data_IF_331707048682
#
_entry.id   IF_331707048682
#
_cell.length_a   1.000
_cell.length_b   1.000
_cell.length_c   1.000
_cell.angle_alpha   90.00
_cell.angle_beta   90.00
_cell.angle_gamma   90.00
#
_symmetry.space_group_name_H-M   'P 1'
#
loop_
_entity.id
_entity.type
_entity.pdbx_description
1 polymer ?
#
# COMPACT_ATOMS: atom_id res chain seq x y z
N UNK A 1 -5.88 -24.80 56.25
CA UNK A 1 -5.18 -23.66 55.67
C UNK A 1 -4.45 -24.02 54.20
N UNK A 2 -5.32 -24.38 53.61
CA UNK A 2 -5.01 -25.15 51.97
C UNK A 2 -4.51 -23.93 51.42
N UNK A 3 -3.39 -23.31 50.94
CA UNK A 3 -2.79 -22.21 50.11
C UNK A 3 -3.18 -21.97 48.25
N UNK A 4 -4.12 -21.79 47.95
CA UNK A 4 -4.93 -22.22 46.64
C UNK A 4 -3.90 -21.24 45.52
N UNK A 5 -3.16 -21.93 45.33
CA UNK A 5 -1.60 -20.94 43.77
C UNK A 5 -2.71 -21.19 42.65
N UNK A 6 -3.40 -19.81 42.39
CA UNK A 6 -3.71 -19.25 41.43
C UNK A 6 -2.58 -19.09 40.56
N UNK A 7 -2.93 -19.99 39.25
CA UNK A 7 -1.65 -19.99 38.02
C UNK A 7 -2.37 -19.06 37.21
N UNK A 8 -2.29 -17.59 37.06
CA UNK A 8 -2.31 -16.80 36.23
C UNK A 8 -2.14 -17.44 34.45
N UNK A 9 -2.78 -17.94 33.92
CA UNK A 9 -2.45 -18.14 32.26
C UNK A 9 -2.51 -17.13 31.86
N UNK A 10 -0.90 -16.45 31.05
CA UNK A 10 -0.80 -15.32 30.75
C UNK A 10 -1.66 -15.08 29.58
N UNK A 11 -2.36 -13.69 29.20
CA UNK A 11 -2.80 -13.46 28.59
C UNK A 11 -1.66 -13.23 27.35
N UNK A 12 -2.60 -13.84 25.93
CA UNK A 12 -1.46 -14.31 25.04
C UNK A 12 -1.48 -12.31 24.80
N UNK A 13 -0.45 -11.75 24.17
CA UNK A 13 -0.05 -10.45 23.84
C UNK A 13 -1.19 -11.01 22.53
N UNK A 14 -2.04 -9.75 21.99
CA UNK A 14 -2.88 -9.97 20.68
C UNK A 14 -1.58 -9.16 19.77
N UNK A 15 -0.81 -10.00 19.58
CA UNK A 15 -0.05 -9.29 18.34
C UNK A 15 -0.74 -8.48 17.17
N UNK A 16 -0.76 -7.22 17.15
CA UNK A 16 -1.53 -6.41 16.03
C UNK A 16 -1.05 -6.69 14.62
N UNK A 17 -1.00 -7.02 13.55
CA UNK A 17 -0.70 -7.83 12.32
C UNK A 17 -1.46 -9.23 12.44
N UNK A 18 -1.61 -9.44 10.79
CA UNK A 18 -1.67 -11.08 10.30
C UNK A 18 -0.54 -12.03 10.92
N UNK A 19 -0.16 -13.04 11.68
CA UNK A 19 0.47 -14.26 11.65
C UNK A 19 1.42 -13.64 10.38
N UNK A 20 3.07 -14.17 10.55
CA UNK A 20 3.98 -14.64 9.63
C UNK A 20 4.44 -12.98 8.69
N UNK A 21 3.58 -11.46 9.12
CA UNK A 21 4.02 -10.77 9.22
C UNK A 21 5.54 -10.15 9.30
N UNK A 22 6.42 -9.52 8.56
CA UNK A 22 7.80 -9.14 8.67
C UNK A 22 7.72 -8.58 10.24
N UNK A 23 9.32 -8.77 11.20
CA UNK A 23 9.45 -7.86 12.03
C UNK A 23 8.90 -6.70 12.52
N UNK A 24 9.95 -5.98 11.40
CA UNK A 24 9.91 -4.73 10.92
C UNK A 24 8.73 -4.06 10.64
N UNK A 25 7.96 -4.60 9.92
CA UNK A 25 5.99 -3.96 9.53
C UNK A 25 5.23 -3.46 11.33
N UNK A 26 4.99 -2.41 11.01
CA UNK A 26 4.81 -1.83 12.30
C UNK A 26 3.53 -1.37 12.13
N UNK A 27 2.24 -1.27 12.88
CA UNK A 27 0.91 -0.37 12.70
C UNK A 27 1.26 0.99 13.01
N UNK A 28 0.97 1.55 12.15
CA UNK A 28 1.01 3.44 12.66
C UNK A 28 0.38 3.87 13.51
N UNK A 29 0.13 4.21 14.64
CA UNK A 29 -0.82 4.70 15.37
C UNK A 29 -1.49 6.13 14.84
N UNK A 30 -2.86 6.34 15.16
CA UNK A 30 -3.36 7.58 14.99
C UNK A 30 -2.59 8.82 15.94
N UNK A 31 -2.16 9.23 15.06
CA UNK A 31 -1.58 10.72 15.58
C UNK A 31 -1.84 12.31 15.95
N UNK A 32 -3.17 12.16 14.67
CA UNK A 32 -4.45 13.11 15.05
C UNK A 32 -5.86 13.00 14.81
N UNK A 33 -6.42 13.39 15.85
CA UNK A 33 -7.92 13.34 15.69
C UNK A 33 -8.47 13.81 14.73
N UNK A 34 -9.69 13.88 13.78
CA UNK A 34 -10.46 14.39 13.07
C UNK A 34 -9.60 15.36 11.62
N UNK A 35 -8.46 14.63 11.66
CA UNK A 35 -8.39 15.15 10.10
C UNK A 35 -9.22 14.98 9.06
N UNK A 36 -9.24 16.24 8.24
CA UNK A 36 -9.95 16.48 7.26
C UNK A 36 -9.70 17.65 6.34
N UNK A 37 -10.24 17.58 4.88
CA UNK A 37 -10.06 18.10 3.91
C UNK A 37 -11.23 18.70 3.29
N UNK A 38 -11.26 20.16 2.60
CA UNK A 38 -12.43 20.90 2.41
C UNK A 38 -13.06 20.13 0.78
N UNK A 39 -12.12 19.80 0.32
CA UNK A 39 -12.30 18.97 -1.41
C UNK A 39 -12.87 17.37 -1.07
N UNK A 40 -12.36 16.61 0.18
CA UNK A 40 -12.69 15.45 0.35
C UNK A 40 -14.00 14.92 0.34
N UNK A 41 -14.81 16.23 1.60
CA UNK A 41 -16.13 16.48 2.11
C UNK A 41 -16.94 15.86 0.60
N UNK A 42 -17.91 14.35 1.64
CA UNK A 42 -18.71 14.02 0.31
C UNK A 42 -17.85 13.16 -0.56
N UNK A 43 -17.01 12.64 -0.92
CA UNK A 43 -16.27 11.79 -1.61
C UNK A 43 -16.19 10.60 -1.15
N UNK A 44 -16.25 9.84 -1.89
CA UNK A 44 -16.38 7.91 -1.88
C UNK A 44 -15.15 7.49 -0.91
N UNK A 45 -13.96 8.15 -1.52
CA UNK A 45 -12.96 7.54 -0.81
C UNK A 45 -12.65 8.63 1.09
N UNK A 46 -13.84 9.30 1.14
CA UNK A 46 -13.13 10.22 2.08
C UNK A 46 -12.27 9.44 3.59
N UNK A 47 -13.59 8.43 3.75
CA UNK A 47 -13.17 7.47 5.23
C UNK A 47 -11.57 7.23 5.12
N UNK A 48 -11.17 6.62 3.89
CA UNK A 48 -10.01 6.22 3.60
C UNK A 48 -9.01 6.80 4.17
N UNK A 49 -9.06 8.27 3.41
CA UNK A 49 -7.58 9.25 2.91
C UNK A 49 -8.05 9.95 4.65
N UNK A 50 -9.28 10.23 5.47
CA UNK A 50 -8.98 10.61 6.73
C UNK A 50 -8.39 9.64 7.87
N UNK A 51 -8.52 8.30 7.24
CA UNK A 51 -8.36 7.11 7.89
C UNK A 51 -6.31 7.20 8.05
N UNK A 52 -5.65 6.90 6.85
CA UNK A 52 -4.63 7.61 6.87
C UNK A 52 -4.17 8.59 7.19
N UNK A 53 -4.65 9.53 6.76
CA UNK A 53 -4.47 11.10 7.44
C UNK A 53 -4.30 11.13 8.87
N UNK A 54 -5.00 10.60 9.49
CA UNK A 54 -5.43 11.23 10.67
C UNK A 54 -3.84 9.84 11.83
N UNK A 55 -3.21 9.23 11.03
CA UNK A 55 -1.64 8.29 10.90
C UNK A 55 -0.54 9.13 10.41
N UNK A 56 -0.34 10.18 9.83
CA UNK A 56 0.53 11.16 8.50
C UNK A 56 0.87 10.13 7.49
N UNK A 57 0.29 8.80 7.32
CA UNK A 57 0.50 7.65 6.37
C UNK A 57 0.64 8.55 4.80
N UNK A 58 -0.70 9.52 4.56
CA UNK A 58 -0.62 10.24 3.42
C UNK A 58 -0.94 11.78 4.41
N UNK A 59 -0.91 12.90 3.45
CA UNK A 59 -0.95 14.28 4.14
C UNK A 59 -1.74 14.92 2.60
N UNK A 60 -2.29 16.23 2.98
CA UNK A 60 -2.53 17.19 1.95
C UNK A 60 -1.79 18.05 1.78
N UNK A 61 -1.68 18.59 0.82
CA UNK A 61 -1.03 20.06 0.28
C UNK A 61 -1.24 21.19 0.70
N UNK A 62 0.00 21.91 0.72
CA UNK A 62 0.64 23.17 1.72
C UNK A 62 -0.71 24.26 1.51
N UNK A 63 -1.87 23.83 0.52
CA UNK A 63 -2.73 25.25 0.32
C UNK A 63 -4.10 24.22 1.68
N UNK A 64 -3.67 23.33 2.13
CA UNK A 64 -5.00 22.76 3.23
C UNK A 64 -6.09 21.31 2.42
N UNK A 65 -5.52 21.16 1.09
CA UNK A 65 -6.50 20.46 0.47
C UNK A 65 -5.49 19.23 0.16
N UNK A 66 -6.58 18.32 -0.14
CA UNK A 66 -6.04 17.00 -0.24
C UNK A 66 -5.40 16.37 -1.69
N UNK A 67 -6.39 17.24 -2.55
CA UNK A 67 -6.41 17.02 -4.41
C UNK A 67 -7.03 15.22 -4.40
N UNK A 68 -8.03 14.80 -4.73
CA UNK A 68 -8.22 13.40 -4.43
C UNK A 68 -8.08 13.17 -6.09
N UNK A 69 -8.40 13.80 -7.04
CA UNK A 69 -8.05 13.46 -8.53
C UNK A 69 -6.65 13.58 -8.95
N UNK A 70 -5.97 14.19 -8.13
CA UNK A 70 -4.30 14.37 -8.68
C UNK A 70 -3.94 12.63 -8.77
N UNK A 71 -2.86 13.13 -9.64
CA UNK A 71 -2.25 11.76 -10.04
C UNK A 71 -0.81 12.09 -8.78
N UNK A 72 0.15 10.90 -9.21
CA UNK A 72 1.05 10.75 -8.19
C UNK A 72 1.78 10.30 -9.10
N UNK A 73 3.37 10.51 -8.72
CA UNK A 73 4.85 10.01 -9.14
C UNK A 73 5.22 8.67 -8.15
N UNK A 74 6.01 7.74 -8.61
CA UNK A 74 6.28 6.54 -8.50
C UNK A 74 7.02 6.73 -6.80
N UNK A 75 7.71 7.96 -6.92
CA UNK A 75 8.55 8.23 -5.76
C UNK A 75 7.51 8.95 -4.71
N UNK A 76 6.64 9.54 -4.67
CA UNK A 76 5.14 9.44 -3.52
C UNK A 76 5.00 8.37 -3.31
N UNK A 77 4.43 7.67 -3.84
CA UNK A 77 3.69 5.91 -3.68
C UNK A 77 4.45 5.37 -3.33
N UNK A 78 5.79 5.40 -3.71
CA UNK A 78 7.12 4.31 -2.41
C UNK A 78 7.06 4.98 -1.41
N UNK A 79 6.86 6.15 -0.65
CA UNK A 79 6.79 6.79 0.36
C UNK A 79 5.90 6.76 1.38
N UNK A 80 4.22 6.73 0.59
CA UNK A 80 3.15 6.46 1.53
C UNK A 80 3.48 5.06 1.83
N UNK A 81 3.78 4.12 0.92
CA UNK A 81 4.05 2.61 1.18
C UNK A 81 4.65 1.86 1.88
N UNK A 82 5.83 2.72 2.38
CA UNK A 82 6.78 2.51 3.49
C UNK A 82 6.36 3.18 4.69
N UNK A 83 5.34 4.22 4.45
CA UNK A 83 5.35 5.06 6.13
C UNK A 83 3.89 3.69 6.41
N UNK A 84 2.98 3.70 5.57
CA UNK A 84 1.88 2.44 5.63
C UNK A 84 2.23 1.54 6.82
N UNK A 85 3.60 0.61 6.20
CA UNK A 85 4.13 -0.40 6.95
C UNK A 85 4.89 0.26 8.07
N UNK A 86 5.42 1.29 8.26
CA UNK A 86 5.95 1.56 9.74
C UNK A 86 7.17 1.34 9.47
N UNK A 87 7.51 1.60 8.49
CA UNK A 87 8.99 0.97 8.41
C UNK A 87 10.17 2.39 8.15
N UNK A 88 11.34 1.89 8.41
CA UNK A 88 12.18 2.79 8.59
C UNK A 88 13.04 3.11 7.39
N UNK A 89 12.91 4.41 6.63
CA UNK A 89 13.65 4.91 5.90
C UNK A 89 15.36 4.81 5.90
N UNK A 90 15.82 4.07 4.97
CA UNK A 90 17.30 3.94 4.30
C UNK A 90 17.18 4.39 3.57
N UNK A 91 18.36 5.05 2.99
CA UNK A 91 19.11 4.90 1.58
C UNK A 91 19.81 3.86 1.35
N UNK A 92 19.67 3.52 -0.44
CA UNK A 92 20.73 2.71 -1.10
C UNK A 92 21.36 3.54 -2.34
N UNK A 93 22.07 2.61 -2.67
CA UNK A 93 22.76 3.28 -4.33
C UNK A 93 22.68 2.11 -5.40
N UNK A 94 21.31 1.74 -5.09
CA UNK A 94 21.01 0.72 -6.17
C UNK A 94 20.44 1.28 -7.64
N UNK A 95 19.84 2.65 -7.44
CA UNK A 95 19.03 3.49 -8.90
C UNK A 95 20.23 4.57 -8.89
N UNK A 96 20.80 4.80 -10.13
CA UNK A 96 21.27 5.47 -10.63
C UNK A 96 20.41 6.70 -10.84
N UNK A 97 19.32 6.58 -11.17
CA UNK A 97 18.65 8.21 -11.32
C UNK A 97 17.80 8.36 -9.64
N UNK A 98 18.44 7.79 -8.59
CA UNK A 98 17.82 8.59 -7.49
C UNK A 98 18.95 8.67 -6.44
N UNK A 99 18.90 10.47 -6.21
CA UNK A 99 20.20 10.93 -5.76
C UNK A 99 19.81 10.60 -3.92
N UNK A 100 21.17 10.58 -3.59
CA UNK A 100 21.05 9.79 -2.19
C UNK A 100 20.66 11.21 -1.58
N UNK A 101 20.41 12.18 -1.72
CA UNK A 101 20.02 13.37 -1.11
C UNK A 101 18.80 13.92 -1.38
N UNK A 102 18.11 13.37 -2.21
CA UNK A 102 16.64 13.07 -2.03
C UNK A 102 15.65 13.28 -1.17
N UNK A 103 14.93 13.94 -1.37
CA UNK A 103 14.02 13.51 0.07
C UNK A 103 12.90 12.12 0.09
N UNK A 104 12.83 11.45 -0.73
CA UNK A 104 12.64 10.26 -1.53
C UNK A 104 13.54 8.93 -1.27
N UNK A 105 15.03 8.85 -1.31
CA UNK A 105 15.95 8.51 -1.38
C UNK A 105 15.65 7.03 -0.13
N UNK A 106 15.85 7.70 1.03
CA UNK A 106 15.18 6.43 2.00
C UNK A 106 13.95 5.53 1.64
N UNK A 107 12.91 5.97 1.39
CA UNK A 107 11.89 5.38 0.92
C UNK A 107 11.95 4.68 0.04
N UNK A 108 12.24 5.27 -1.40
CA UNK A 108 12.95 4.39 -2.05
C UNK A 108 14.11 3.04 -2.02
N UNK A 109 15.18 3.34 -1.02
CA UNK A 109 15.64 2.28 -0.61
C UNK A 109 15.14 1.44 0.39
N UNK A 110 14.73 1.49 1.17
CA UNK A 110 13.78 1.02 2.13
C UNK A 110 12.82 0.24 0.98
N UNK A 111 11.92 0.45 0.65
CA UNK A 111 11.16 -0.06 -0.49
C UNK A 111 11.65 -1.22 -1.36
N UNK A 112 12.93 -1.16 -2.12
CA UNK A 112 13.64 -1.72 -2.41
C UNK A 112 14.21 -2.90 -1.46
N UNK A 113 15.07 -2.45 -0.34
CA UNK A 113 14.59 -3.50 0.36
C UNK A 113 14.07 -4.66 0.94
N UNK A 114 13.15 -4.24 0.66
CA UNK A 114 12.01 -5.03 1.24
C UNK A 114 11.11 -5.65 -0.14
N UNK A 115 11.68 -5.92 -1.10
CA UNK A 115 11.33 -5.84 -2.16
C UNK A 115 9.62 -5.72 -2.79
N UNK A 116 9.28 -4.37 -2.46
CA UNK A 116 7.97 -3.68 -2.81
C UNK A 116 8.77 -3.28 -3.85
N UNK A 117 9.33 -2.82 -4.77
CA UNK A 117 9.74 -2.45 -5.72
C UNK A 117 10.97 -3.14 -6.47
N UNK A 118 11.19 -3.06 -7.55
CA UNK A 118 11.92 -3.98 -8.38
C UNK A 118 13.00 -2.58 -9.63
N UNK A 119 12.32 -1.38 -9.45
CA UNK A 119 12.60 -0.14 -10.70
C UNK A 119 12.12 -0.54 -12.20
N UNK A 120 12.94 -0.46 -12.84
CA UNK A 120 12.05 -0.34 -14.42
C UNK A 120 12.98 -0.94 -15.32
N UNK A 121 14.07 -1.32 -15.02
CA UNK A 121 15.20 -1.93 -15.08
C UNK A 121 17.01 -1.23 -15.29
N UNK A 122 17.56 -1.67 -15.77
CA UNK A 122 18.81 -0.66 -16.59
C UNK A 122 19.29 0.04 -14.75
N UNK A 123 19.14 -0.09 -13.65
CA UNK A 123 19.54 0.37 -12.58
C UNK A 123 19.01 1.65 -12.53
N UNK A 124 17.39 1.64 -13.02
CA UNK A 124 16.68 3.03 -12.93
C UNK A 124 15.44 2.57 -11.99
N UNK A 125 14.83 3.64 -11.24
CA UNK A 125 13.79 3.58 -10.59
C UNK A 125 12.42 4.36 -11.10
N UNK A 126 12.74 5.61 -11.99
CA UNK A 126 12.21 6.74 -12.27
C UNK A 126 11.32 7.27 -11.37
N UNK A 127 11.73 8.06 -10.09
CA UNK A 127 11.14 8.74 -9.23
C UNK A 127 9.96 9.70 -9.66
N UNK A 128 10.24 10.41 -10.91
CA UNK A 128 9.75 11.46 -11.30
C UNK A 128 8.13 10.71 -12.10
N UNK A 129 8.49 9.77 -12.45
CA UNK A 129 7.38 9.54 -13.86
C UNK A 129 6.12 8.68 -12.49
N UNK A 130 5.05 9.46 -13.38
CA UNK A 130 3.74 8.99 -12.80
C UNK A 130 3.34 7.79 -12.91
N UNK A 131 2.91 7.16 -11.97
CA UNK A 131 2.54 5.41 -11.66
C UNK A 131 0.99 5.15 -12.26
N UNK A 132 1.13 4.28 -12.71
CA UNK A 132 0.22 3.73 -13.08
C UNK A 132 -0.58 2.83 -12.45
N UNK A 133 -1.81 2.12 -12.71
CA UNK A 133 -2.82 1.17 -11.75
C UNK A 133 -1.84 -0.09 -11.42
N UNK A 134 -1.82 -0.73 -12.65
CA UNK A 134 -1.39 -1.68 -12.48
C UNK A 134 0.24 -1.92 -11.71
N UNK A 135 1.03 -0.84 -11.94
CA UNK A 135 2.39 -0.91 -11.27
C UNK A 135 2.09 -1.14 -9.65
N UNK A 136 0.92 0.26 -9.15
CA UNK A 136 0.59 0.44 -7.75
C UNK A 136 0.22 -0.66 -7.15
N UNK A 137 -0.74 -1.35 -8.07
CA UNK A 137 -1.08 -3.03 -7.70
C UNK A 137 -0.32 -4.32 -7.48
N UNK A 138 0.69 -4.02 -8.28
CA UNK A 138 2.10 -4.91 -8.15
C UNK A 138 2.74 -4.71 -6.64
N UNK A 139 3.27 -3.69 -6.68
CA UNK A 139 3.71 -2.84 -5.41
C UNK A 139 2.57 -3.17 -3.73
N UNK A 140 1.41 -2.68 -4.29
CA UNK A 140 0.26 -3.13 -2.58
C UNK A 140 0.40 -4.77 -2.64
N UNK A 141 0.49 -5.95 -3.56
CA UNK A 141 0.19 -7.22 -3.26
C UNK A 141 2.12 -7.34 -2.57
N UNK A 142 2.89 -6.80 -3.42
CA UNK A 142 4.54 -7.27 -2.81
C UNK A 142 4.32 -6.29 -1.46
N UNK A 143 3.46 -5.23 -0.76
CA UNK A 143 3.77 -5.11 0.26
C UNK A 143 2.75 -5.75 1.51
N UNK A 144 1.63 -6.29 1.02
CA UNK A 144 0.36 -7.08 1.57
C UNK A 144 1.26 -8.57 1.84
N UNK A 145 2.20 -9.51 1.09
CA UNK A 145 3.40 -10.04 1.46
C UNK A 145 3.81 -10.50 2.69
N UNK A 146 4.45 -8.87 2.86
CA UNK A 146 5.33 -8.65 4.21
C UNK A 146 4.03 -8.20 5.37
N UNK A 147 3.09 -7.86 5.19
CA UNK A 147 2.55 -7.87 5.92
C UNK A 147 1.66 -9.03 6.42
N UNK A 148 1.86 -10.45 6.12
CA UNK A 148 1.82 -11.99 6.22
C UNK A 148 0.63 -12.33 5.63
N UNK A 149 -0.13 -11.71 4.33
CA UNK A 149 -1.06 -12.17 3.41
C UNK A 149 -0.87 -13.30 3.21
N UNK A 150 -1.29 -14.66 1.98
CA UNK A 150 -1.15 -14.95 1.53
C UNK A 150 -1.64 -14.68 -0.37
N UNK A 151 0.09 -13.47 -1.03
CA UNK A 151 -0.07 -13.77 -1.92
C UNK A 151 -0.10 -14.36 -3.54
N UNK A 152 -0.28 -15.81 -3.02
CA UNK A 152 0.48 -16.64 -3.84
C UNK A 152 -1.01 -17.01 -4.70
N UNK A 153 -1.46 -17.37 -6.02
CA UNK A 153 -2.21 -17.14 -6.74
C UNK A 153 -1.53 -18.32 -7.82
N UNK A 154 -2.23 -19.12 -8.13
CA UNK A 154 -2.56 -20.11 -9.34
C UNK A 154 -2.79 -19.79 -10.73
N UNK A 155 -2.26 -19.75 -11.75
CA UNK A 155 -3.01 -19.16 -13.01
C UNK A 155 -4.25 -19.22 -13.18
N UNK A 156 -5.17 -20.33 -12.89
CA UNK A 156 -6.68 -20.68 -12.78
C UNK A 156 -7.47 -19.34 -12.15
N UNK A 157 -6.37 -18.72 -11.03
CA UNK A 157 -6.91 -17.69 -9.80
C UNK A 157 -7.06 -16.65 -10.24
N UNK A 158 -5.78 -16.24 -10.75
CA UNK A 158 -5.58 -15.13 -11.79
C UNK A 158 -6.31 -14.99 -12.76
N UNK A 159 -6.33 -15.78 -13.78
CA UNK A 159 -7.53 -15.56 -14.54
C UNK A 159 -8.89 -15.71 -14.37
N UNK A 160 -9.10 -16.42 -13.57
CA UNK A 160 -10.91 -16.31 -12.80
C UNK A 160 -11.17 -14.81 -12.45
N UNK A 161 -10.19 -14.19 -11.73
CA UNK A 161 -10.57 -12.61 -11.21
C UNK A 161 -10.38 -11.42 -12.27
N UNK A 162 -9.32 -12.00 -13.12
CA UNK A 162 -9.23 -11.10 -14.12
C UNK A 162 -10.68 -11.08 -15.26
N UNK A 163 -10.98 -12.17 -15.44
CA UNK A 163 -11.44 -12.23 -17.31
C UNK A 163 -12.70 -11.48 -16.77
N UNK A 164 -13.31 -11.05 -15.50
CA UNK A 164 -14.43 -10.03 -15.37
C UNK A 164 -14.34 -8.83 -15.64
N UNK A 165 -12.79 -8.51 -16.19
CA UNK A 165 -12.85 -6.84 -16.68
C UNK A 165 -12.82 -7.11 -17.86
N UNK A 166 -13.33 -6.20 -18.69
CA UNK A 166 -13.55 -6.18 -20.26
C UNK A 166 -12.42 -5.98 -21.02
N UNK A 167 -11.14 -5.27 -20.73
CA UNK A 167 -10.26 -4.56 -20.59
C UNK A 167 -8.59 -5.50 -20.08
N UNK A 168 -9.13 -6.83 -19.65
CA UNK A 168 -8.23 -7.78 -18.56
C UNK A 168 -6.83 -7.49 -19.73
N UNK A 169 -6.93 -8.42 -21.20
CA UNK A 169 -6.14 -8.81 -22.38
C UNK A 169 -4.78 -7.76 -21.66
N UNK A 170 -5.29 -6.14 -21.85
CA UNK A 170 -4.63 -5.51 -22.03
C UNK A 170 -3.42 -5.21 -20.66
N UNK A 171 -3.87 -5.99 -19.55
CA UNK A 171 -3.17 -5.78 -18.59
C UNK A 171 -1.41 -6.90 -18.98
N UNK A 172 -0.09 -6.30 -18.56
CA UNK A 172 1.08 -7.00 -18.63
C UNK A 172 1.00 -7.82 -17.95
N UNK A 173 1.46 -9.10 -18.80
CA UNK A 173 1.76 -10.30 -17.93
C UNK A 173 2.62 -10.40 -16.66
N UNK A 174 3.47 -9.52 -16.41
CA UNK A 174 3.90 -9.30 -15.19
C UNK A 174 3.22 -8.54 -13.94
N UNK A 175 2.20 -7.86 -14.29
CA UNK A 175 0.89 -7.11 -13.18
C UNK A 175 0.16 -8.38 -12.94
N UNK A 176 -0.26 -9.11 -14.02
CA UNK A 176 -1.65 -9.91 -13.80
C UNK A 176 -2.13 -10.57 -12.56
N UNK A 177 -0.63 -10.94 -12.12
CA UNK A 177 -0.73 -11.69 -10.25
C UNK A 177 -1.35 -10.63 -9.56
N UNK A 178 -0.46 -9.39 -9.25
CA UNK A 178 -1.00 -8.13 -8.54
C UNK A 178 -2.33 -7.08 -8.76
N UNK A 179 -2.34 -7.67 -9.63
CA UNK A 179 -3.82 -7.22 -9.93
C UNK A 179 -4.95 -7.99 -9.96
N UNK A 180 -4.86 -9.45 -9.85
CA UNK A 180 -5.45 -10.39 -9.64
C UNK A 180 -5.83 -10.70 -7.94
N UNK A 181 -4.84 -9.97 -7.20
CA UNK A 181 -4.67 -10.45 -5.78
C UNK A 181 -5.34 -9.27 -5.10
N UNK A 182 -5.13 -8.17 -5.44
CA UNK A 182 -5.71 -6.64 -5.10
C UNK A 182 -7.01 -6.90 -5.63
N UNK A 183 -7.57 -7.40 -6.34
CA UNK A 183 -9.31 -7.32 -6.67
C UNK A 183 -9.76 -8.84 -5.77
N UNK A 184 -8.81 -9.89 -5.93
CA UNK A 184 -9.71 -11.07 -4.95
C UNK A 184 -9.72 -10.60 -3.31
N UNK A 185 -8.83 -9.77 -2.55
CA UNK A 185 -8.83 -9.24 -1.60
C UNK A 185 -9.38 -7.91 -1.42
N UNK A 186 -10.30 -7.16 -2.18
CA UNK A 186 -10.51 -6.22 -2.13
C UNK A 186 -10.39 -5.37 -1.80
N UNK A 187 -9.04 -5.26 -2.24
CA UNK A 187 -8.04 -3.85 -2.22
C UNK A 187 -8.14 -3.30 -3.15
N UNK A 188 -8.51 -3.40 -4.64
CA UNK A 188 -9.15 -2.73 -5.22
C UNK A 188 -10.81 -3.10 -5.77
N UNK A 189 -11.39 -2.23 -6.09
CA UNK A 189 -12.91 -2.07 -6.34
C UNK A 189 -13.11 -2.65 -7.29
N UNK A 190 -14.01 -3.77 -6.87
CA UNK A 190 -14.26 -4.18 -8.31
C UNK A 190 -15.51 -4.10 -9.47
N UNK A 191 -16.10 -2.53 -9.10
CA UNK A 191 -17.64 -2.02 -9.71
C UNK A 191 -17.29 -1.63 -10.97
N UNK A 192 -16.02 -1.17 -11.18
CA UNK A 192 -15.73 -0.58 -12.46
C UNK A 192 -16.23 -1.71 -13.73
N UNK A 193 -16.16 -1.84 -14.85
CA UNK A 193 -16.52 -3.09 -15.85
C UNK A 193 -14.72 -2.78 -16.32
N UNK A 194 -13.81 -2.25 -16.02
CA UNK A 194 -12.34 -2.21 -16.88
C UNK A 194 -11.51 -2.22 -15.43
N UNK A 195 -10.27 -2.61 -16.06
CA UNK A 195 -9.00 -2.41 -14.93
C UNK A 195 -8.56 -1.02 -15.34
N UNK A 196 -8.69 -0.55 -16.31
CA UNK A 196 -7.35 0.36 -16.94
C UNK A 196 -6.30 0.44 -16.64
N UNK A 197 -5.34 -0.68 -17.07
CA UNK A 197 -4.05 -0.65 -16.27
C UNK A 197 -2.63 -0.23 -16.70
N UNK A 198 -3.25 0.87 -17.72
CA UNK A 198 -2.00 1.69 -18.19
C UNK A 198 -2.69 3.31 -17.93
N UNK A 199 -3.71 3.48 -17.20
CA UNK A 199 -4.16 4.87 -16.04
C UNK A 199 -3.04 5.44 -15.40
N UNK A 200 -2.63 6.53 -15.12
CA UNK A 200 -2.73 6.85 -13.86
C UNK A 200 -2.99 7.05 -12.80
N UNK A 201 -2.86 6.04 -11.75
CA UNK A 201 -3.70 6.23 -10.19
C UNK A 201 -3.58 7.33 -9.85
N UNK A 202 -5.11 7.53 -8.85
CA UNK A 202 -5.44 9.00 -8.06
C UNK A 202 -4.87 8.65 -7.08
N UNK A 203 -4.93 10.08 -6.05
CA UNK A 203 -4.38 9.55 -4.86
C UNK A 203 -5.66 9.55 -4.01
N UNK A 204 -6.54 9.52 -4.14
CA UNK A 204 -7.87 8.72 -3.39
C UNK A 204 -8.36 7.62 -3.77
N UNK A 205 -7.61 6.73 -4.96
CA UNK A 205 -7.31 5.56 -5.16
C UNK A 205 -6.45 5.04 -4.31
N UNK A 206 -5.22 5.44 -4.55
CA UNK A 206 -4.36 5.12 -3.43
C UNK A 206 -4.11 4.74 -1.89
N UNK A 207 -5.35 5.85 -1.41
CA UNK A 207 -5.72 6.47 -0.41
C UNK A 207 -6.72 4.87 0.18
N UNK A 208 -7.48 4.68 -0.91
CA UNK A 208 -8.20 3.49 -0.94
C UNK A 208 -7.73 1.79 -0.58
N UNK A 209 -6.72 1.45 -1.57
CA UNK A 209 -5.89 1.06 -1.47
C UNK A 209 -5.07 0.34 -0.22
N UNK A 210 -4.62 1.46 0.12
CA UNK A 210 -3.63 0.85 1.56
C UNK A 210 -4.39 1.28 2.65
N UNK A 211 -5.95 1.69 2.50
CA UNK A 211 -6.76 1.56 3.95
C UNK A 211 -7.03 0.04 3.82
N UNK A 212 -7.45 -0.40 2.90
CA UNK A 212 -7.79 -1.77 2.66
C UNK A 212 -6.94 -2.77 2.93
N UNK A 213 -5.59 -2.30 2.20
CA UNK A 213 -5.09 -3.62 2.73
C UNK A 213 -4.30 -3.57 3.62
N UNK A 214 -4.05 -2.55 5.05
CA UNK A 214 -3.84 -2.28 6.52
C UNK A 214 -4.88 -2.54 7.31
N UNK A 215 -6.41 -2.66 6.55
CA UNK A 215 -7.50 -3.16 7.35
C UNK A 215 -7.37 -4.99 6.87
N UNK A 216 -7.02 -5.28 6.06
CA UNK A 216 -6.94 -6.91 5.73
C UNK A 216 -5.91 -7.45 6.50
N UNK A 217 -4.76 -6.28 6.50
CA UNK A 217 -3.98 -6.94 7.16
C UNK A 217 -3.92 -6.79 8.72
N UNK A 218 -4.47 -6.02 9.18
CA UNK A 218 -5.33 -6.35 10.73
C UNK A 218 -3.86 -5.16 11.82
N UNK A 219 -3.51 -3.62 11.02
CA UNK A 219 -2.62 -2.73 10.99
C UNK A 219 -3.30 -1.49 11.49
N UNK A 220 -4.70 -1.47 11.56
CA UNK A 220 -5.74 -0.17 11.47
C UNK A 220 -5.53 -0.05 13.18
#
# INVERSE_FOLDING_TARGET
MDDVTIRVTGVAEETVGLPGKHSDVKPVPVTAGGITFPDVAGHTNQAAIETLAARGIINGRDNGLFVPDATMTRSEFAAIVVRALGLTPKTTDIFTDVSADAWYAGYVGTAYTYGIINGVGDGRFLPNGTISRQEAAVMVARAAKLCGMDTALEDYQILNTLAQFTDYVTIAPWARAGLAFCYGEDILDQSDLNVEPIRAILRCEIAEMLCNLLDSAKLL
#
